data_IF_976250908753
#
_entry.id   IF_976250908753
#
_cell.length_a   1.000
_cell.length_b   1.000
_cell.length_c   1.000
_cell.angle_alpha   90.00
_cell.angle_beta   90.00
_cell.angle_gamma   90.00
#
_symmetry.space_group_name_H-M   'P 1'
#
loop_
_entity.id
_entity.type
_entity.pdbx_description
1 polymer ?
#
# COMPACT_ATOMS: atom_id res chain seq x y z
N UNK A 1 -6.80 -34.83 -23.18
CA UNK A 1 -5.39 -34.32 -22.42
C UNK A 1 -5.36 -32.83 -22.43
N UNK A 2 -6.21 -31.73 -22.78
CA UNK A 2 -5.89 -30.60 -23.12
C UNK A 2 -6.45 -30.28 -20.98
N UNK A 3 -7.95 -30.80 -20.61
CA UNK A 3 -8.13 -30.58 -18.97
C UNK A 3 -6.81 -31.09 -18.01
N UNK A 4 -6.07 -32.10 -18.61
CA UNK A 4 -4.81 -32.46 -17.57
C UNK A 4 -3.96 -31.53 -17.07
N UNK A 5 -3.80 -30.87 -18.56
CA UNK A 5 -2.99 -29.09 -18.81
C UNK A 5 -3.66 -28.30 -18.13
N UNK A 6 -4.84 -27.95 -18.12
CA UNK A 6 -5.52 -26.67 -17.58
C UNK A 6 -5.41 -26.99 -16.02
N UNK A 7 -5.26 -28.50 -15.31
CA UNK A 7 -5.11 -28.79 -14.23
C UNK A 7 -3.99 -28.99 -13.40
N UNK A 8 -3.28 -28.77 -14.09
CA UNK A 8 -2.04 -28.35 -14.08
C UNK A 8 -1.44 -27.36 -13.86
N UNK A 9 -2.07 -25.79 -14.29
CA UNK A 9 -2.35 -24.38 -14.34
C UNK A 9 -2.60 -24.03 -13.15
N UNK A 10 -3.88 -24.65 -12.93
CA UNK A 10 -4.46 -24.31 -11.91
C UNK A 10 -3.31 -24.49 -10.69
N UNK A 11 -2.78 -25.77 -10.57
CA UNK A 11 -1.92 -26.33 -9.37
C UNK A 11 -0.89 -25.07 -9.06
N UNK A 12 -0.41 -24.89 -10.06
CA UNK A 12 0.82 -23.68 -10.26
C UNK A 12 -0.21 -22.53 -9.35
N UNK A 13 -1.12 -22.15 -9.76
CA UNK A 13 -2.34 -20.88 -9.56
C UNK A 13 -2.14 -20.90 -8.04
N UNK A 14 -2.87 -22.13 -7.50
CA UNK A 14 -2.64 -22.39 -6.22
C UNK A 14 -1.55 -22.39 -5.05
N UNK A 15 -0.70 -22.96 -6.00
CA UNK A 15 0.94 -22.76 -5.18
C UNK A 15 1.36 -21.27 -5.33
N UNK A 16 1.26 -20.76 -5.98
CA UNK A 16 1.63 -19.03 -6.14
C UNK A 16 0.95 -18.45 -5.09
N UNK A 17 -0.52 -18.45 -5.22
CA UNK A 17 -0.94 -17.71 -3.68
C UNK A 17 -0.39 -18.09 -2.28
N UNK A 18 -0.17 -19.35 -2.35
CA UNK A 18 -0.10 -19.91 -1.06
C UNK A 18 1.77 -19.25 -0.73
N UNK A 19 2.40 -19.04 -1.89
CA UNK A 19 3.67 -18.39 -1.62
C UNK A 19 3.69 -16.80 -1.48
N UNK A 20 2.38 -16.33 -1.26
CA UNK A 20 2.06 -15.10 -1.18
C UNK A 20 1.89 -14.03 -2.24
N UNK A 21 1.77 -14.35 -3.41
CA UNK A 21 1.33 -13.78 -4.33
C UNK A 21 -0.08 -13.33 -4.72
N UNK A 22 -0.76 -11.93 -4.83
CA UNK A 22 -1.68 -11.62 -4.80
C UNK A 22 -2.44 -11.91 -5.72
N UNK A 23 -3.80 -12.17 -5.77
CA UNK A 23 -4.78 -12.70 -6.40
C UNK A 23 -4.58 -11.74 -7.43
N UNK A 24 -4.70 -10.50 -7.70
CA UNK A 24 -5.21 -9.39 -7.91
C UNK A 24 -3.61 -9.66 -9.15
N UNK A 25 -2.26 -10.42 -9.01
CA UNK A 25 -1.83 -10.74 -9.79
C UNK A 25 -1.57 -12.12 -10.53
N UNK A 26 -2.58 -12.65 -10.34
CA UNK A 26 -2.56 -14.18 -10.55
C UNK A 26 -3.37 -14.35 -11.83
N UNK A 27 -3.15 -15.01 -12.93
CA UNK A 27 -4.03 -15.18 -14.22
C UNK A 27 -4.88 -16.44 -14.12
N UNK A 28 -5.90 -16.32 -15.17
CA UNK A 28 -7.02 -17.32 -15.58
C UNK A 28 -6.46 -18.54 -16.09
N UNK A 29 -7.06 -19.58 -16.45
CA UNK A 29 -6.05 -21.07 -17.24
C UNK A 29 -6.56 -20.64 -18.72
N UNK A 30 -7.37 -19.84 -18.92
CA UNK A 30 -7.77 -19.55 -20.76
C UNK A 30 -6.41 -18.35 -20.77
N UNK A 31 -6.20 -17.29 -19.74
CA UNK A 31 -4.95 -16.57 -19.93
C UNK A 31 -3.84 -17.45 -20.59
N UNK A 32 -3.01 -18.64 -20.22
CA UNK A 32 -2.18 -19.15 -20.25
C UNK A 32 -2.72 -20.39 -21.82
N UNK A 33 -3.93 -20.63 -21.65
CA UNK A 33 -4.01 -22.47 -22.45
C UNK A 33 -4.61 -21.54 -24.05
N UNK A 34 -5.59 -21.00 -23.78
CA UNK A 34 -5.60 -20.22 -25.00
C UNK A 34 -5.36 -18.70 -25.56
N UNK A 35 -4.08 -18.25 -24.61
CA UNK A 35 -3.43 -17.31 -24.99
C UNK A 35 -3.84 -16.01 -25.11
N UNK A 36 -5.24 -16.11 -23.87
CA UNK A 36 -5.73 -14.70 -24.07
C UNK A 36 -5.35 -13.48 -23.48
N UNK A 37 -4.40 -13.72 -22.84
CA UNK A 37 -3.68 -12.60 -22.13
C UNK A 37 -2.60 -13.05 -21.59
N UNK A 38 -1.34 -13.40 -22.17
CA UNK A 38 0.04 -13.81 -22.16
C UNK A 38 0.68 -12.38 -20.84
N UNK A 39 0.61 -11.17 -21.05
CA UNK A 39 1.10 -10.47 -19.52
C UNK A 39 0.37 -10.95 -18.71
N UNK A 40 -0.65 -10.88 -17.42
CA UNK A 40 -0.92 -11.53 -16.80
C UNK A 40 0.39 -12.38 -16.36
N UNK A 41 -0.10 -13.60 -17.15
CA UNK A 41 0.86 -14.89 -16.96
C UNK A 41 2.10 -14.15 -16.21
N UNK A 42 2.84 -13.20 -17.08
CA UNK A 42 4.66 -12.41 -16.92
C UNK A 42 4.31 -11.72 -16.01
N UNK A 43 3.41 -11.36 -15.16
CA UNK A 43 3.02 -10.20 -13.97
C UNK A 43 2.97 -11.45 -12.96
N UNK A 44 2.16 -12.98 -13.32
CA UNK A 44 2.46 -13.50 -12.01
C UNK A 44 3.79 -14.04 -11.59
N UNK A 45 4.36 -14.49 -12.99
CA UNK A 45 5.40 -15.11 -12.41
C UNK A 45 6.82 -13.79 -12.20
N UNK A 46 6.53 -12.77 -12.24
CA UNK A 46 7.36 -11.28 -11.79
C UNK A 46 7.21 -11.60 -10.29
N UNK A 47 5.82 -11.31 -10.06
CA UNK A 47 5.08 -11.44 -8.61
C UNK A 47 6.21 -12.43 -7.83
N UNK A 48 5.99 -13.86 -8.39
CA UNK A 48 6.20 -15.22 -7.57
C UNK A 48 7.82 -14.95 -7.30
N UNK A 49 8.66 -14.53 -8.06
CA UNK A 49 10.23 -14.10 -8.22
C UNK A 49 10.14 -13.00 -7.19
N UNK A 50 9.48 -11.78 -7.29
CA UNK A 50 9.77 -11.22 -5.43
C UNK A 50 9.68 -11.79 -4.41
N UNK A 51 8.74 -12.70 -4.46
CA UNK A 51 8.01 -13.51 -3.57
C UNK A 51 8.94 -14.78 -2.59
N UNK A 52 10.06 -14.89 -3.83
CA UNK A 52 11.22 -15.71 -3.88
C UNK A 52 11.97 -15.75 -2.30
N UNK A 53 12.55 -14.36 -2.45
CA UNK A 53 13.46 -13.95 -1.69
C UNK A 53 13.10 -14.38 -0.10
N UNK A 54 11.32 -14.64 0.43
CA UNK A 54 11.14 -14.73 1.92
C UNK A 54 11.77 -16.04 1.88
N UNK A 55 11.90 -16.99 1.14
CA UNK A 55 11.94 -18.33 1.27
C UNK A 55 13.48 -18.61 0.90
N UNK A 56 14.51 -17.93 0.99
CA UNK A 56 15.78 -17.98 0.87
C UNK A 56 16.07 -18.20 -1.13
N UNK A 57 15.52 -18.19 -1.77
CA UNK A 57 15.45 -18.34 -3.07
C UNK A 57 16.06 -17.16 -3.95
N UNK A 58 16.47 -17.54 -5.15
CA UNK A 58 17.36 -16.56 -6.34
C UNK A 58 15.88 -15.60 -6.07
N UNK A 59 16.07 -14.01 -6.12
CA UNK A 59 15.18 -13.02 -6.23
C UNK A 59 15.20 -12.42 -7.95
N UNK A 60 13.91 -11.97 -8.62
CA UNK A 60 13.64 -11.19 -9.49
C UNK A 60 13.03 -10.05 -9.25
N UNK A 61 13.40 -8.98 -9.35
CA UNK A 61 13.07 -7.55 -9.47
C UNK A 61 13.03 -7.16 -8.09
N UNK A 62 12.53 -5.80 -7.63
CA UNK A 62 13.17 -4.94 -6.48
C UNK A 62 12.41 -5.71 -5.41
N UNK A 63 12.62 -5.38 -4.07
CA UNK A 63 12.95 -5.88 -2.28
C UNK A 63 11.59 -4.97 -2.63
N UNK A 64 10.12 -6.25 -2.13
CA UNK A 64 8.98 -5.38 -1.82
C UNK A 64 9.40 -4.26 -0.29
N UNK A 65 8.39 -3.49 -0.42
CA UNK A 65 8.60 -2.50 1.06
C UNK A 65 8.27 -3.33 1.99
N UNK A 66 8.79 -3.12 3.34
CA UNK A 66 8.46 -3.48 4.63
C UNK A 66 7.69 -2.64 5.10
N UNK A 67 6.72 -2.79 6.08
CA UNK A 67 5.66 -2.08 6.53
C UNK A 67 6.69 -1.61 7.98
N UNK A 68 7.03 -0.27 7.38
CA UNK A 68 7.35 0.50 8.70
C UNK A 68 6.16 1.18 10.50
N UNK A 69 6.14 0.46 11.03
CA UNK A 69 5.07 0.34 11.97
C UNK A 69 5.56 1.16 13.05
N UNK A 70 5.47 2.54 12.96
CA UNK A 70 6.01 3.40 14.28
C UNK A 70 5.21 3.82 15.27
N UNK A 71 5.53 3.25 16.31
CA UNK A 71 4.90 3.45 17.83
C UNK A 71 5.12 4.70 18.11
N UNK A 72 4.04 5.88 18.47
CA UNK A 72 4.48 6.84 19.16
C UNK A 72 3.76 6.63 20.64
N UNK A 73 4.54 7.45 21.54
CA UNK A 73 3.75 7.76 22.87
C UNK A 73 2.44 8.43 22.91
N UNK A 74 1.45 7.83 24.24
CA UNK A 74 0.23 9.08 24.11
C UNK A 74 0.72 10.51 24.11
N UNK A 75 1.37 10.78 24.64
CA UNK A 75 1.73 12.31 25.25
C UNK A 75 2.42 12.98 23.64
N UNK A 76 3.02 11.96 22.98
CA UNK A 76 3.64 12.36 21.14
C UNK A 76 2.25 12.25 20.30
N UNK A 77 1.24 11.43 20.64
CA UNK A 77 -0.10 11.80 19.72
C UNK A 77 -1.16 12.69 20.30
N UNK A 78 -0.62 13.27 21.70
CA UNK A 78 -1.74 14.06 22.05
C UNK A 78 -1.24 15.74 21.87
N UNK A 79 0.33 15.49 21.45
CA UNK A 79 0.93 16.63 21.34
C UNK A 79 0.65 17.40 19.87
N UNK A 80 0.80 15.98 18.76
CA UNK A 80 0.01 15.88 17.31
C UNK A 80 -1.10 16.75 17.03
N UNK A 81 -2.43 16.47 18.03
CA UNK A 81 -3.47 17.28 18.07
C UNK A 81 -3.36 18.63 18.33
N UNK A 82 -2.48 19.39 18.80
CA UNK A 82 -2.34 20.52 18.61
C UNK A 82 -2.01 21.38 17.43
N UNK A 83 -1.49 20.03 16.55
CA UNK A 83 -0.48 21.14 15.35
C UNK A 83 -1.93 21.44 14.19
N UNK A 84 -2.07 22.44 13.96
CA UNK A 84 -3.13 23.07 12.63
C UNK A 84 -1.80 22.66 11.38
N UNK A 85 -2.43 22.11 10.63
CA UNK A 85 -2.35 21.72 9.49
C UNK A 85 -2.33 22.74 8.69
N UNK A 86 -0.60 23.21 7.61
CA UNK A 86 -0.72 24.68 6.73
C UNK A 86 -2.14 24.94 6.40
N UNK A 87 -2.90 24.16 5.76
CA UNK A 87 -4.57 24.55 4.92
C UNK A 87 -5.30 25.34 5.88
N UNK A 88 -5.22 25.46 7.07
CA UNK A 88 -6.26 25.55 8.33
C UNK A 88 -5.35 26.70 8.76
N UNK A 89 -4.52 27.55 7.97
CA UNK A 89 -3.46 28.79 8.68
C UNK A 89 -2.59 28.64 10.13
N UNK A 90 -1.89 29.38 10.46
CA UNK A 90 -1.15 29.23 11.77
C UNK A 90 -1.47 29.83 12.66
N UNK A 91 -1.49 29.55 13.78
CA UNK A 91 -1.85 30.35 14.98
C UNK A 91 -1.04 30.97 15.81
N UNK A 92 0.45 30.68 14.99
CA UNK A 92 1.60 31.20 15.56
C UNK A 92 1.53 33.31 15.30
N UNK A 93 0.82 33.23 14.39
CA UNK A 93 0.40 34.81 13.98
C UNK A 93 -0.88 36.18 14.60
N UNK A 94 -1.53 34.52 15.19
CA UNK A 94 -3.14 35.31 15.47
C UNK A 94 -3.13 35.67 16.88
N UNK A 95 -2.21 36.54 17.57
CA UNK A 95 -2.03 36.88 19.21
C UNK A 95 -3.22 38.09 19.10
N UNK A 96 -4.43 37.81 20.08
CA UNK A 96 -5.18 39.05 20.75
C UNK A 96 -5.02 39.97 21.40
N UNK A 97 -3.46 40.34 20.92
CA UNK A 97 -2.46 41.80 21.43
C UNK A 97 -3.44 42.49 20.62
N UNK A 98 -3.80 43.79 21.22
CA UNK A 98 -4.21 45.04 20.42
C UNK A 98 -5.40 45.14 20.31
N UNK A 99 -6.79 43.85 20.60
CA UNK A 99 -8.16 43.87 20.34
C UNK A 99 -8.66 44.47 21.56
N UNK A 100 -9.15 45.61 21.65
CA UNK A 100 -9.80 46.63 22.26
C UNK A 100 -11.27 46.64 22.25
N UNK A 101 -11.79 45.72 22.49
CA UNK A 101 -13.78 45.60 22.84
C UNK A 101 -14.23 46.14 23.39
N UNK A 102 -13.86 47.57 22.90
CA UNK A 102 -15.11 48.67 23.79
C UNK A 102 -14.45 50.16 24.21
N UNK A 103 -14.28 51.02 23.36
CA UNK A 103 -14.36 52.45 23.55
C UNK A 103 -15.61 52.71 23.73
N UNK A 104 -16.76 53.30 24.73
CA UNK A 104 -17.64 54.10 23.99
C UNK A 104 -17.72 55.12 23.85
N UNK A 105 -17.57 55.73 22.76
CA UNK A 105 -17.76 56.92 22.38
C UNK A 105 -19.09 58.07 23.03
N UNK A 106 -18.53 59.04 23.60
CA UNK A 106 -19.25 60.03 24.17
C UNK A 106 -19.80 61.35 23.27
N UNK A 107 -20.59 61.47 23.25
CA UNK A 107 -21.19 62.33 22.08
C UNK A 107 -21.01 63.68 23.10
#
# INVERSE_FOLDING_TARGET
MAFKCMENINAFLEAAKNLGVPAQETFQTVDLWERQNLNSVVICLQSLGRKAGNYGKPVIGPKEAEKNVRNFSEEQLRAGQGVISLQYGSNKGATQSGINFGNTRHM
#
